data_IF_339304239040
#
_entry.id   IF_339304239040
#
_cell.length_a   1.000
_cell.length_b   1.000
_cell.length_c   1.000
_cell.angle_alpha   90.00
_cell.angle_beta   90.00
_cell.angle_gamma   90.00
#
_symmetry.space_group_name_H-M   'P 1'
#
loop_
_entity.id
_entity.type
_entity.pdbx_description
1 polymer ?
#
# COMPACT_ATOMS: atom_id res chain seq x y z
N UNK A 1 -11.38 -7.77 -8.71
CA UNK A 1 -11.16 -7.04 -6.98
C UNK A 1 -9.83 -6.97 -6.82
N UNK A 2 -9.21 -6.36 -5.90
CA UNK A 2 -7.87 -5.45 -5.89
C UNK A 2 -7.49 -6.76 -4.93
N UNK A 3 -6.17 -7.43 -5.09
CA UNK A 3 -6.03 -8.43 -3.91
C UNK A 3 -5.75 -8.15 -2.21
N UNK A 4 -5.43 -9.30 -1.96
CA UNK A 4 -5.70 -8.72 -0.12
C UNK A 4 -5.28 -7.95 -0.05
N UNK A 5 -3.93 -7.40 -0.21
CA UNK A 5 -3.09 -6.45 0.72
C UNK A 5 -3.33 -5.00 -0.55
N UNK A 6 -4.12 -4.77 -1.08
CA UNK A 6 -4.59 -3.46 -1.48
C UNK A 6 -6.09 -3.84 -0.51
N UNK A 7 -6.70 -4.20 -0.49
CA UNK A 7 -7.98 -4.56 0.07
C UNK A 7 -7.98 -3.87 1.63
N UNK A 8 -6.99 -3.57 2.36
CA UNK A 8 -6.68 -2.74 3.27
C UNK A 8 -6.56 -1.34 3.23
N UNK A 9 -6.68 -0.95 2.12
CA UNK A 9 -6.51 0.52 2.38
C UNK A 9 -8.03 1.19 2.02
N UNK A 10 -7.37 2.42 2.23
CA UNK A 10 -8.74 3.11 2.35
C UNK A 10 -9.51 3.61 0.89
N UNK A 11 -11.10 3.52 0.59
CA UNK A 11 -11.62 3.49 -0.94
C UNK A 11 -10.98 4.68 -2.05
N UNK A 12 -10.93 6.13 -1.13
CA UNK A 12 -10.08 7.03 -2.22
C UNK A 12 -8.77 6.22 -3.15
N UNK A 13 -7.71 5.76 -1.85
CA UNK A 13 -6.74 5.16 -2.33
C UNK A 13 -6.49 4.15 -3.00
N UNK A 14 -7.74 2.47 -3.12
CA UNK A 14 -7.86 1.85 -3.87
C UNK A 14 -8.80 2.53 -5.04
N UNK A 15 -9.24 3.35 -5.17
CA UNK A 15 -9.83 4.04 -6.47
C UNK A 15 -8.84 4.52 -7.44
N UNK A 16 -7.89 4.96 -7.12
CA UNK A 16 -6.70 5.68 -7.70
C UNK A 16 -6.11 4.31 -8.17
N UNK A 17 -5.51 3.54 -7.51
CA UNK A 17 -4.96 2.18 -7.77
C UNK A 17 -5.11 1.23 -8.86
N UNK A 18 -6.90 1.24 -8.83
CA UNK A 18 -7.61 0.46 -10.26
C UNK A 18 -7.44 1.67 -11.09
N UNK A 19 -7.34 3.15 -11.46
CA UNK A 19 -7.41 4.02 -12.06
C UNK A 19 -6.13 3.68 -13.02
N UNK A 20 -5.08 4.05 -12.34
CA UNK A 20 -3.51 3.68 -12.20
C UNK A 20 -3.28 2.31 -12.92
N UNK A 21 -4.01 1.35 -12.89
CA UNK A 21 -4.11 -0.53 -13.56
C UNK A 21 -3.17 -0.74 -12.72
N UNK A 22 -2.95 -0.66 -11.18
CA UNK A 22 -2.62 -1.65 -10.08
C UNK A 22 -3.40 -2.42 -9.74
N UNK A 23 -4.07 -3.56 -10.20
CA UNK A 23 -4.98 -4.75 -10.24
C UNK A 23 -4.32 -5.48 -9.06
N UNK A 24 -2.93 -5.95 -8.78
CA UNK A 24 -2.27 -6.62 -8.00
C UNK A 24 -1.08 -6.64 -7.44
N UNK A 25 -1.33 -6.76 -6.30
CA UNK A 25 0.17 -6.75 -5.27
C UNK A 25 1.41 -7.25 -5.57
N UNK A 26 2.52 -6.66 -5.73
CA UNK A 26 3.86 -7.81 -5.84
C UNK A 26 4.15 -8.34 -4.61
N UNK A 27 4.77 -9.13 -4.29
CA UNK A 27 4.86 -10.48 -3.33
C UNK A 27 5.51 -9.48 -2.37
N UNK A 28 6.23 -8.75 -2.40
CA UNK A 28 7.20 -7.44 -1.67
C UNK A 28 6.16 -6.86 -1.05
N UNK A 29 5.07 -6.54 -1.72
CA UNK A 29 3.74 -5.60 -1.36
C UNK A 29 2.85 -6.24 -0.55
N UNK A 30 2.27 -7.28 -0.67
CA UNK A 30 1.85 -8.68 0.02
C UNK A 30 2.01 -8.25 1.11
N UNK A 31 3.19 -8.69 1.59
CA UNK A 31 4.07 -8.79 3.13
C UNK A 31 3.94 -7.02 4.31
N UNK A 32 4.34 -6.68 3.10
CA UNK A 32 5.41 -5.22 4.13
C UNK A 32 3.86 -4.51 3.91
N UNK A 33 2.72 -4.10 2.92
CA UNK A 33 1.98 -3.11 3.51
C UNK A 33 1.42 -3.47 4.34
N UNK A 34 0.33 -4.67 4.65
CA UNK A 34 -0.16 -4.86 5.79
C UNK A 34 0.63 -4.70 7.39
N UNK A 35 2.07 -4.77 7.32
CA UNK A 35 2.87 -5.09 8.37
C UNK A 35 3.03 -3.23 8.76
N UNK A 36 3.69 -2.60 7.70
CA UNK A 36 3.30 -1.18 7.61
C UNK A 36 2.26 -0.56 8.27
N UNK A 37 1.33 -0.67 8.19
CA UNK A 37 0.00 -0.26 8.68
C UNK A 37 -0.45 -0.52 10.34
N UNK A 38 0.07 -1.88 10.56
CA UNK A 38 0.13 -2.38 12.00
C UNK A 38 1.08 -1.48 13.04
N UNK A 39 1.93 -0.51 11.60
CA UNK A 39 2.86 0.36 12.93
C UNK A 39 4.37 -0.79 13.05
N UNK A 40 4.44 -1.81 12.49
CA UNK A 40 5.63 -2.55 12.32
C UNK A 40 6.82 -1.64 12.06
N UNK A 41 7.76 -1.94 12.33
CA UNK A 41 9.38 -1.44 11.68
C UNK A 41 9.61 -2.52 10.24
N UNK A 42 9.76 -2.34 9.83
CA UNK A 42 9.89 -3.10 8.24
C UNK A 42 11.25 -3.36 7.53
N UNK A 43 12.04 -3.77 7.57
CA UNK A 43 13.13 -3.92 6.38
C UNK A 43 12.92 -4.54 4.92
N UNK A 44 12.78 -4.17 4.04
CA UNK A 44 12.14 -4.82 2.83
C UNK A 44 13.70 -4.96 2.06
N UNK A 45 13.57 -6.15 1.69
CA UNK A 45 14.85 -6.29 1.00
C UNK A 45 14.14 -7.17 -0.41
N UNK A 46 14.52 -6.66 -1.44
CA UNK A 46 14.03 -7.07 -2.82
C UNK A 46 14.87 -6.20 -4.05
N UNK A 47 14.94 -7.02 -5.08
CA UNK A 47 15.76 -6.25 -6.57
C UNK A 47 15.04 -4.86 -6.87
N UNK A 48 15.94 -4.16 -7.76
CA UNK A 48 14.70 -2.73 -8.10
C UNK A 48 13.79 -3.59 -9.22
N UNK A 49 12.78 -2.35 -8.95
CA UNK A 49 11.52 -2.58 -10.02
C UNK A 49 10.41 -3.73 -9.42
N UNK A 50 10.69 -4.36 -8.55
CA UNK A 50 9.70 -5.28 -7.90
C UNK A 50 8.45 -4.23 -7.12
N UNK A 51 8.60 -3.26 -7.12
CA UNK A 51 7.79 -2.59 -6.61
C UNK A 51 7.92 -2.05 -4.59
N UNK A 52 9.02 -2.16 -4.20
CA UNK A 52 9.84 -2.10 -3.01
C UNK A 52 9.24 -0.42 -2.35
N UNK A 53 9.38 0.18 -3.60
CA UNK A 53 8.70 1.87 -3.25
C UNK A 53 7.55 2.57 -3.07
N UNK A 54 6.86 2.03 -3.58
CA UNK A 54 5.05 2.04 -3.51
C UNK A 54 5.17 0.86 -2.27
N UNK A 55 5.33 0.33 -1.83
CA UNK A 55 4.98 -0.89 -0.82
C UNK A 55 5.52 0.01 0.51
N UNK A 56 6.46 0.15 0.57
CA UNK A 56 6.82 1.21 1.64
C UNK A 56 6.18 2.61 1.87
N UNK A 57 6.05 3.59 0.56
CA UNK A 57 4.82 4.82 0.54
C UNK A 57 3.68 4.67 0.91
N UNK A 58 2.88 3.95 -0.16
CA UNK A 58 1.30 3.59 -0.02
C UNK A 58 0.77 3.92 1.20
N UNK A 59 1.02 2.40 1.75
CA UNK A 59 0.56 2.65 3.62
C UNK A 59 0.19 4.06 4.14
N UNK A 60 1.44 4.83 4.37
CA UNK A 60 1.56 6.16 4.93
C UNK A 60 1.17 6.96 4.29
N UNK A 61 0.78 6.74 2.86
CA UNK A 61 0.17 8.10 2.39
C UNK A 61 -1.23 7.32 2.73
N UNK A 62 -1.96 6.27 2.59
CA UNK A 62 -3.81 5.89 3.33
C UNK A 62 -3.70 6.58 4.43
N UNK A 63 -2.74 6.34 5.60
CA UNK A 63 -2.88 7.02 6.87
C UNK A 63 -3.22 8.82 6.65
N UNK A 64 -2.19 9.26 6.03
CA UNK A 64 -1.93 10.79 5.66
C UNK A 64 -2.96 11.22 5.04
N UNK A 65 -3.76 10.46 4.26
CA UNK A 65 -5.14 10.81 3.67
C UNK A 65 -6.69 11.01 4.22
N UNK A 66 -6.16 9.71 5.38
CA UNK A 66 -7.51 9.50 6.16
C UNK A 66 -7.44 10.58 7.85
N UNK A 67 -6.31 10.92 7.96
CA UNK A 67 -6.18 11.94 9.14
C UNK A 67 -6.86 13.43 8.39
N UNK A 68 -6.45 13.88 7.15
CA UNK A 68 -6.94 14.84 6.35
C UNK A 68 -8.34 14.93 6.33
N UNK A 69 -9.12 14.12 6.12
CA UNK A 69 -10.46 13.68 5.93
C UNK A 69 -10.98 13.93 7.35
N UNK A 70 -10.30 13.82 8.59
CA UNK A 70 -11.05 13.76 9.79
C UNK A 70 -10.75 14.78 10.68
N UNK A 71 -10.10 15.90 9.63
CA UNK A 71 -10.04 17.20 9.99
C UNK A 71 -10.94 18.48 9.61
#
# INVERSE_FOLDING_TARGET
MPDSAFSVLKPPVLERLEKEGFLEASPIQQLSIPAILRGENVLLIAPTGTGKTLAAILPVLDEFLEKRSSE
#
